data_IF_509790601798
#
_entry.id   IF_509790601798
#
_cell.length_a   1.000
_cell.length_b   1.000
_cell.length_c   1.000
_cell.angle_alpha   90.00
_cell.angle_beta   90.00
_cell.angle_gamma   90.00
#
_symmetry.space_group_name_H-M   'P 1'
#
loop_
_entity.id
_entity.type
_entity.pdbx_description
1 polymer ?
#
# COMPACT_ATOMS: atom_id res chain seq x y z
N UNK A 1 -23.91 -1.80 -9.92
CA UNK A 1 -24.13 -0.89 -9.05
C UNK A 1 -23.76 -1.80 -7.61
N UNK A 2 -23.89 -2.69 -7.68
CA UNK A 2 -23.15 -3.49 -6.68
C UNK A 2 -22.12 -3.23 -6.10
N UNK A 3 -21.14 -3.94 -7.10
CA UNK A 3 -19.47 -4.11 -6.80
C UNK A 3 -18.76 -2.59 -6.51
N UNK A 4 -19.90 -1.77 -6.62
CA UNK A 4 -19.21 -0.17 -6.27
C UNK A 4 -19.41 -0.10 -4.72
N UNK A 5 -20.78 -0.29 -4.18
CA UNK A 5 -21.02 -0.26 -2.96
C UNK A 5 -20.20 -1.66 -1.91
N UNK A 6 -19.75 -2.89 -2.42
CA UNK A 6 -18.90 -3.70 -1.79
C UNK A 6 -17.48 -3.65 -1.77
N UNK A 7 -16.79 -2.95 -2.75
CA UNK A 7 -15.90 -2.05 -3.02
C UNK A 7 -15.98 -0.72 -1.78
N UNK A 8 -16.62 0.20 -1.21
CA UNK A 8 -16.86 1.29 -0.19
C UNK A 8 -17.12 0.02 1.33
N UNK A 9 -17.86 -0.80 0.72
CA UNK A 9 -17.77 -1.18 2.30
C UNK A 9 -16.40 -2.45 2.80
N UNK A 10 -15.42 -2.43 1.63
CA UNK A 10 -14.44 -3.23 1.82
C UNK A 10 -13.53 -2.11 2.41
N UNK A 11 -13.55 -1.22 1.81
CA UNK A 11 -12.86 -0.31 2.54
C UNK A 11 -13.06 0.48 3.90
N UNK A 12 -14.56 0.22 4.14
CA UNK A 12 -14.79 0.82 5.65
C UNK A 12 -14.61 -0.53 6.25
N UNK A 13 -14.13 -1.61 6.12
CA UNK A 13 -13.86 -3.02 6.58
C UNK A 13 -12.38 -2.24 6.76
N UNK A 14 -11.56 -2.50 5.71
CA UNK A 14 -10.34 -2.09 6.14
C UNK A 14 -9.59 -0.92 6.97
N UNK A 15 -10.70 0.07 6.95
CA UNK A 15 -10.25 0.88 7.78
C UNK A 15 -10.88 0.54 9.49
N UNK A 16 -11.31 -0.24 9.54
CA UNK A 16 -11.88 -0.82 10.79
C UNK A 16 -10.54 -1.70 11.46
N UNK A 17 -10.17 -2.43 10.88
CA UNK A 17 -9.20 -3.08 10.76
C UNK A 17 -8.07 -2.07 11.20
N UNK A 18 -7.40 -1.55 10.57
CA UNK A 18 -6.46 -0.41 10.89
C UNK A 18 -6.82 0.52 12.00
N UNK A 19 -7.99 0.71 12.53
CA UNK A 19 -8.56 1.23 13.49
C UNK A 19 -7.80 -0.06 15.25
N UNK A 20 -8.02 -0.90 14.87
CA UNK A 20 -7.98 -1.73 16.22
C UNK A 20 -6.44 -2.69 15.78
N UNK A 21 -5.43 -2.49 15.06
CA UNK A 21 -4.11 -2.45 14.87
C UNK A 21 -2.95 -2.26 15.63
N UNK A 22 -1.97 -1.86 15.90
CA UNK A 22 -0.76 -1.85 16.90
C UNK A 22 -0.25 -0.38 16.08
N UNK A 23 -0.26 0.47 16.45
CA UNK A 23 0.42 2.24 16.30
C UNK A 23 1.24 2.12 16.14
N UNK A 24 2.36 3.02 15.55
CA UNK A 24 2.07 3.52 14.58
C UNK A 24 1.86 2.29 13.72
N UNK A 25 1.00 2.90 12.32
CA UNK A 25 1.07 1.69 10.87
C UNK A 25 1.77 2.39 10.12
N UNK A 26 2.58 1.57 9.25
CA UNK A 26 3.27 1.77 7.99
C UNK A 26 2.59 1.07 6.32
N UNK A 27 3.06 1.56 6.14
CA UNK A 27 2.90 1.06 4.72
C UNK A 27 3.96 0.99 3.85
N UNK A 28 4.07 -0.21 2.66
CA UNK A 28 5.22 -0.03 1.45
C UNK A 28 3.80 0.13 0.16
N UNK A 29 4.71 1.10 -0.88
CA UNK A 29 4.17 1.15 -1.87
C UNK A 29 5.44 1.18 -3.04
N UNK A 30 4.87 0.66 -4.21
CA UNK A 30 6.18 0.60 -5.24
C UNK A 30 5.77 0.10 -6.42
N UNK A 31 5.99 -0.45 -7.77
CA UNK A 31 6.16 -1.07 -8.53
C UNK A 31 5.57 -2.37 -8.64
N UNK A 32 4.13 -3.14 -8.91
CA UNK A 32 3.46 -3.82 -8.90
C UNK A 32 3.93 -4.26 -10.16
N UNK A 33 2.71 -4.25 -11.04
CA UNK A 33 2.29 -4.38 -12.52
C UNK A 33 2.60 -3.62 -13.52
N UNK A 34 3.18 -2.30 -13.20
CA UNK A 34 3.93 -1.14 -14.09
C UNK A 34 5.05 -0.45 -13.49
N UNK A 35 5.66 -0.42 -14.42
CA UNK A 35 7.39 -0.22 -13.91
C UNK A 35 8.27 -0.80 -13.15
N UNK A 36 9.64 -0.74 -12.71
CA UNK A 36 10.07 -1.12 -11.61
C UNK A 36 11.20 -2.03 -12.36
N UNK A 37 11.02 -3.48 -11.88
CA UNK A 37 11.83 -4.82 -12.60
C UNK A 37 11.15 -6.02 -12.99
N UNK A 38 9.98 -5.62 -13.58
CA UNK A 38 8.83 -6.63 -13.31
C UNK A 38 8.13 -7.56 -12.56
N UNK A 39 7.38 -8.25 -12.82
CA UNK A 39 5.66 -8.37 -12.08
C UNK A 39 6.97 -9.14 -10.77
N UNK A 40 7.29 -10.04 -11.48
CA UNK A 40 8.17 -11.26 -10.33
C UNK A 40 8.86 -10.71 -8.89
N UNK A 41 9.82 -9.86 -9.74
CA UNK A 41 10.88 -8.78 -9.02
C UNK A 41 10.32 -8.11 -8.27
N UNK A 42 9.22 -7.33 -8.76
CA UNK A 42 8.68 -6.60 -8.06
C UNK A 42 7.57 -6.85 -7.14
N UNK A 43 7.19 -8.03 -6.94
CA UNK A 43 6.13 -8.52 -6.15
C UNK A 43 6.95 -9.36 -5.19
N UNK A 44 8.40 -9.83 -5.40
CA UNK A 44 9.50 -10.42 -4.29
C UNK A 44 9.69 -9.44 -3.91
N UNK A 45 9.87 -7.57 -4.01
CA UNK A 45 10.84 -6.91 -3.38
C UNK A 45 9.55 -6.49 -2.33
N UNK A 46 7.94 -6.05 -2.81
CA UNK A 46 7.26 -5.57 -2.28
C UNK A 46 7.49 -6.99 -0.42
N UNK A 47 6.89 -7.90 -1.26
CA UNK A 47 7.01 -9.34 0.31
C UNK A 47 8.46 -8.73 0.90
N UNK A 48 9.52 -8.88 0.48
CA UNK A 48 10.68 -8.35 1.04
C UNK A 48 10.84 -7.55 2.49
N UNK A 49 10.21 -6.39 1.94
CA UNK A 49 10.22 -5.05 2.47
C UNK A 49 9.18 -4.97 3.26
N UNK A 50 8.03 -5.28 2.86
CA UNK A 50 7.06 -6.02 4.38
C UNK A 50 7.30 -6.48 5.29
N UNK A 51 8.37 -7.74 5.09
CA UNK A 51 8.80 -8.80 6.03
C UNK A 51 9.58 -8.00 6.71
N UNK A 52 10.57 -7.46 5.91
CA UNK A 52 11.80 -6.69 7.08
C UNK A 52 11.56 -5.34 7.64
N UNK A 53 9.98 -4.56 7.35
CA UNK A 53 9.25 -3.47 8.46
C UNK A 53 8.96 -4.38 9.63
N UNK A 54 8.04 -5.63 9.41
CA UNK A 54 7.31 -6.26 10.65
C UNK A 54 8.47 -6.85 11.23
N UNK A 55 10.36 -7.19 10.86
CA UNK A 55 11.21 -7.73 11.58
C UNK A 55 11.59 -6.23 12.49
N UNK A 56 11.48 -5.34 12.09
CA UNK A 56 12.01 -4.03 12.44
C UNK A 56 10.94 -3.28 13.83
N UNK A 57 9.73 -4.28 13.97
CA UNK A 57 8.35 -3.88 14.54
C UNK A 57 8.10 -3.37 14.69
N UNK A 58 7.84 -2.43 12.63
CA UNK A 58 6.44 -1.78 13.11
C UNK A 58 5.27 -2.67 12.40
N UNK A 59 4.48 -2.08 12.78
CA UNK A 59 2.90 -2.69 12.10
C UNK A 59 2.83 -2.27 10.63
N UNK A 60 2.70 -3.34 9.90
CA UNK A 60 2.68 -3.21 8.32
C UNK A 60 1.32 -3.35 8.14
N UNK A 61 0.37 -2.45 7.31
CA UNK A 61 -0.64 -2.94 6.52
C UNK A 61 -0.32 -3.51 5.50
N UNK A 62 -0.88 -4.52 4.77
CA UNK A 62 -1.24 -5.31 4.00
C UNK A 62 -2.14 -5.37 3.21
N UNK A 63 -2.19 -4.78 1.92
CA UNK A 63 -3.34 -4.71 0.98
C UNK A 63 -3.50 -6.17 -0.14
N UNK A 64 -2.50 -6.84 0.08
CA UNK A 64 -2.76 -8.14 -0.90
C UNK A 64 -4.24 -9.03 -0.27
N UNK A 65 -4.90 -9.03 0.62
CA UNK A 65 -6.08 -9.47 0.95
C UNK A 65 -7.33 -9.13 0.25
N UNK A 66 -6.81 -7.56 0.65
CA UNK A 66 -8.34 -6.72 -0.04
C UNK A 66 -7.97 -6.64 -1.70
N UNK A 67 -6.89 -7.05 -1.88
CA UNK A 67 -6.78 -6.87 -3.76
C UNK A 67 -7.17 -7.95 -4.32
N UNK A 68 -7.28 -8.95 -3.79
CA UNK A 68 -7.73 -10.48 -4.09
C UNK A 68 -9.37 -10.26 -4.64
N UNK A 69 -9.61 -9.73 -3.50
CA UNK A 69 -11.58 -9.21 -3.43
C UNK A 69 -11.82 -8.02 -4.43
N UNK A 70 -11.10 -7.29 -4.38
CA UNK A 70 -11.08 -6.29 -5.53
C UNK A 70 -11.00 -6.96 -7.20
N UNK A 71 -9.79 -7.77 -7.00
CA UNK A 71 -9.58 -8.38 -8.70
C UNK A 71 -11.23 -9.05 -9.33
N UNK A 72 -11.80 -9.34 -8.48
CA UNK A 72 -13.28 -10.60 -8.70
C UNK A 72 -14.09 -9.47 -9.27
N UNK A 73 -14.25 -8.08 -8.92
CA UNK A 73 -15.12 -7.61 -8.95
C UNK A 73 -14.67 -6.60 -10.18
N UNK A 74 -13.72 -6.89 -10.90
CA UNK A 74 -13.60 -6.83 -13.01
C UNK A 74 -13.43 -4.65 -12.73
N UNK A 75 -13.28 -4.27 -11.54
CA UNK A 75 -13.29 -2.45 -11.61
C UNK A 75 -12.26 -1.85 -12.08
N UNK A 76 -12.51 -0.81 -13.03
CA UNK A 76 -11.27 0.17 -13.70
C UNK A 76 -10.56 0.25 -12.36
N UNK A 77 -9.29 0.77 -12.83
CA UNK A 77 -8.51 1.02 -12.14
C UNK A 77 -8.75 2.08 -10.79
N UNK A 78 -9.20 3.20 -11.78
CA UNK A 78 -9.48 4.46 -11.84
C UNK A 78 -10.67 4.66 -10.26
N UNK A 79 -11.85 3.41 -10.44
CA UNK A 79 -12.46 3.45 -9.39
C UNK A 79 -12.28 2.76 -8.13
N UNK A 80 -10.86 2.00 -8.38
CA UNK A 80 -10.33 1.32 -7.23
C UNK A 80 -9.71 2.07 -6.28
N UNK A 81 -8.75 2.61 -7.16
CA UNK A 81 -8.14 4.18 -6.38
C UNK A 81 -8.80 5.17 -5.60
N UNK A 82 -10.18 5.37 -6.14
CA UNK A 82 -10.73 6.96 -5.57
C UNK A 82 -11.42 5.92 -4.54
N UNK A 83 -12.28 5.01 -4.85
CA UNK A 83 -13.37 4.12 -3.88
C UNK A 83 -12.64 3.42 -3.34
N UNK A 84 -11.60 2.43 -2.60
CA UNK A 84 -10.85 2.13 -1.83
C UNK A 84 -9.40 2.95 -1.43
N UNK A 85 -8.31 3.12 -1.98
CA UNK A 85 -7.12 3.40 -1.79
C UNK A 85 -7.77 4.88 -1.10
N UNK A 86 -8.27 5.87 -1.47
CA UNK A 86 -8.37 7.11 -1.20
C UNK A 86 -8.64 7.07 0.12
N UNK A 87 -10.31 6.83 0.97
CA UNK A 87 -10.84 7.12 1.72
C UNK A 87 -9.59 5.71 3.03
N UNK A 88 -9.12 4.89 2.44
CA UNK A 88 -8.22 3.96 3.79
C UNK A 88 -6.56 4.99 3.63
N UNK A 89 -6.23 5.55 2.76
CA UNK A 89 -5.23 6.50 2.81
C UNK A 89 -5.55 7.80 4.02
N UNK A 90 -7.00 8.69 3.56
CA UNK A 90 -7.24 9.77 4.33
C UNK A 90 -7.78 9.20 5.26
N UNK A 91 -7.89 7.77 6.28
CA UNK A 91 -8.29 7.64 7.32
C UNK A 91 -7.65 8.45 8.64
N UNK A 92 -6.44 8.11 8.36
CA UNK A 92 -5.23 9.27 9.14
C UNK A 92 -4.77 7.84 10.07
N UNK A 93 -4.97 6.53 9.72
CA UNK A 93 -4.49 5.25 10.59
C UNK A 93 -2.75 5.56 10.40
N UNK A 94 -2.64 5.23 9.08
CA UNK A 94 -1.73 4.82 8.63
C UNK A 94 -0.76 6.07 8.29
N UNK A 95 0.79 5.98 9.33
CA UNK A 95 1.39 7.06 9.71
C UNK A 95 2.82 7.27 8.82
N UNK A 96 3.22 6.58 8.29
CA UNK A 96 4.19 6.35 7.35
C UNK A 96 3.93 5.36 5.89
N UNK A 97 4.32 5.87 4.77
CA UNK A 97 4.42 5.52 3.63
C UNK A 97 5.49 5.31 3.06
N UNK A 98 6.50 3.65 3.06
CA UNK A 98 7.81 3.43 2.37
C UNK A 98 6.94 3.02 0.64
N UNK A 99 8.67 3.77 0.16
CA UNK A 99 7.95 3.85 -0.94
C UNK A 99 9.68 3.17 -1.70
N UNK A 100 9.34 1.90 -2.57
CA UNK A 100 10.14 1.36 -2.70
C UNK A 100 11.19 1.95 -4.12
N UNK A 101 12.03 1.85 -4.72
CA UNK A 101 12.95 2.14 -5.58
C UNK A 101 11.89 1.65 -7.04
N UNK A 102 12.14 2.73 -7.49
CA UNK A 102 11.30 3.00 -9.06
C UNK A 102 9.81 3.46 -8.98
N UNK A 103 9.37 4.18 -7.81
CA UNK A 103 7.94 4.08 -7.46
C UNK A 103 7.66 5.21 -8.61
N UNK A 104 8.27 6.03 -9.21
CA UNK A 104 8.24 6.95 -10.36
C UNK A 104 7.94 5.99 -11.84
N UNK A 105 7.87 5.00 -11.76
CA UNK A 105 7.87 4.36 -13.12
C UNK A 105 5.82 3.42 -12.82
N UNK A 106 5.89 3.50 -11.64
CA UNK A 106 5.11 3.02 -10.99
C UNK A 106 3.57 4.08 -11.22
N UNK A 107 2.70 4.18 -11.95
CA UNK A 107 1.46 4.90 -11.73
C UNK A 107 0.20 5.04 -10.80
N UNK A 108 0.58 3.50 -10.34
CA UNK A 108 -0.22 3.37 -8.57
C UNK A 108 1.11 4.66 -7.49
N UNK A 109 1.77 3.64 -7.52
CA UNK A 109 2.38 4.29 -6.65
C UNK A 109 3.08 6.07 -6.58
N UNK A 110 3.03 6.07 -7.73
CA UNK A 110 3.02 8.12 -7.88
C UNK A 110 1.74 8.35 -7.46
N UNK A 111 0.61 8.23 -8.14
CA UNK A 111 -0.72 8.46 -7.45
C UNK A 111 -0.70 8.82 -5.81
N UNK A 112 -0.38 7.50 -5.11
CA UNK A 112 0.22 7.44 -3.77
C UNK A 112 0.39 8.51 -3.16
N UNK A 113 1.71 8.28 -3.44
CA UNK A 113 2.82 9.85 -3.21
C UNK A 113 2.30 10.58 -2.96
N UNK A 114 1.43 11.10 -4.01
CA UNK A 114 0.99 12.67 -4.48
C UNK A 114 -0.30 12.99 -3.69
N UNK A 115 -1.00 11.46 -3.72
CA UNK A 115 -2.74 11.42 -2.96
C UNK A 115 -1.71 11.98 -1.56
N UNK A 116 -0.66 10.93 -0.83
CA UNK A 116 -0.25 11.10 0.68
C UNK A 116 0.15 12.33 0.65
N UNK A 117 1.11 12.96 -0.30
CA UNK A 117 1.71 14.36 0.36
C UNK A 117 0.63 15.37 -0.05
N UNK A 118 -0.69 15.62 -0.70
CA UNK A 118 -1.30 16.60 -0.72
C UNK A 118 -2.53 16.66 -0.08
N UNK A 119 -2.97 15.36 0.40
CA UNK A 119 -3.86 14.98 1.03
C UNK A 119 -4.58 14.60 2.40
N UNK A 120 -3.09 14.05 2.96
CA UNK A 120 -3.00 13.48 4.51
C UNK A 120 -1.60 14.16 5.61
N UNK A 121 -1.66 13.51 6.04
CA UNK A 121 -0.53 14.00 7.71
C UNK A 121 0.61 12.83 7.11
N UNK A 122 0.50 11.79 6.45
CA UNK A 122 1.52 10.73 6.68
C UNK A 122 2.77 11.36 6.42
N UNK A 123 4.13 10.67 6.71
CA UNK A 123 5.44 10.78 6.36
C UNK A 123 5.54 9.58 4.82
N UNK A 124 6.07 10.39 4.19
CA UNK A 124 6.62 9.91 3.06
C UNK A 124 8.19 9.66 3.16
N UNK A 125 8.14 8.45 2.97
CA UNK A 125 9.89 7.82 2.89
C UNK A 125 10.14 7.00 1.99
N UNK A 126 11.38 7.07 1.81
CA UNK A 126 12.09 6.11 0.90
C UNK A 126 12.52 4.91 1.67
N UNK A 127 12.23 3.53 0.75
CA UNK A 127 12.83 2.13 1.64
C UNK A 127 14.06 2.32 1.66
N UNK A 128 14.98 2.23 2.24
CA UNK A 128 16.64 1.97 2.00
C UNK A 128 16.60 0.66 1.60
N UNK A 129 17.44 0.66 0.39
CA UNK A 129 18.03 -0.39 -0.56
C UNK A 129 18.83 -1.43 0.38
N UNK A 130 19.48 -0.35 1.31
CA UNK A 130 20.57 -1.58 1.65
C UNK A 130 19.67 -2.63 2.76
N UNK A 131 18.31 -2.42 3.37
CA UNK A 131 17.39 -3.20 3.91
C UNK A 131 17.41 -4.76 3.16
N UNK A 132 17.18 -4.69 1.77
CA UNK A 132 17.23 -5.65 1.18
C UNK A 132 18.71 -6.48 1.57
N UNK A 133 19.80 -6.07 1.60
CA UNK A 133 21.26 -7.19 1.58
C UNK A 133 21.69 -7.42 2.96
N UNK A 134 20.33 -6.71 4.07
CA UNK A 134 21.26 -7.00 5.21
C UNK A 134 19.71 -7.88 5.86
N UNK A 135 19.13 -8.88 5.89
CA UNK A 135 18.04 -9.36 6.57
C UNK A 135 18.79 -9.70 8.22
N UNK A 136 18.63 -8.77 9.07
CA UNK A 136 19.79 -8.38 10.66
C UNK A 136 19.28 -10.03 11.17
N UNK A 137 20.04 -11.01 11.50
CA UNK A 137 19.41 -12.09 12.15
C UNK A 137 18.85 -11.63 13.41
#
# INVERSE_FOLDING_TARGET
MDDIKKLEQLAQETINELKIMHQPIVRVCGPLTTGGFGYEENARRLTAATAELKRRGYSVFDWEPSEAHIKDMNLPHSVVMEKFHKPVLASGYIKTAFFLSKWEESKGATWERNFARENTHMTIEEFPEEWFEHPKP
#
